data_IF_692293476825
#
_entry.id   IF_692293476825
#
_cell.length_a   1.000
_cell.length_b   1.000
_cell.length_c   1.000
_cell.angle_alpha   90.00
_cell.angle_beta   90.00
_cell.angle_gamma   90.00
#
_symmetry.space_group_name_H-M   'P 1'
#
loop_
_entity.id
_entity.type
_entity.pdbx_description
1 polymer ?
#
# COMPACT_ATOMS: atom_id res chain seq x y z
N UNK A 1 43.05 -7.65 3.55
CA UNK A 1 41.76 -7.11 2.33
C UNK A 1 40.84 -7.60 2.55
N UNK A 2 40.31 -8.70 2.09
CA UNK A 2 39.08 -9.26 3.00
C UNK A 2 38.44 -9.20 4.32
N UNK A 3 39.59 -9.47 5.08
CA UNK A 3 39.40 -9.17 6.72
C UNK A 3 38.90 -7.80 7.25
N UNK A 4 40.26 -7.12 6.36
CA UNK A 4 39.82 -5.79 7.16
C UNK A 4 38.27 -5.07 6.44
N UNK A 5 37.88 -5.38 5.28
CA UNK A 5 36.30 -5.42 4.80
C UNK A 5 35.28 -5.75 5.68
N UNK A 6 35.56 -6.96 5.82
CA UNK A 6 34.60 -7.76 6.75
C UNK A 6 34.70 -6.78 8.14
N UNK A 7 35.34 -6.85 8.62
CA UNK A 7 35.83 -6.34 10.19
C UNK A 7 34.66 -5.07 10.02
N UNK A 8 34.76 -4.00 9.24
CA UNK A 8 34.72 -2.79 8.80
C UNK A 8 33.13 -2.99 8.83
N UNK A 9 32.36 -3.60 7.98
CA UNK A 9 31.34 -4.19 7.85
C UNK A 9 30.93 -4.43 9.13
N UNK A 10 31.43 -5.37 9.23
CA UNK A 10 30.59 -5.47 11.00
C UNK A 10 30.63 -4.71 12.37
N UNK A 11 32.00 -3.64 12.05
CA UNK A 11 31.97 -2.76 12.70
C UNK A 11 30.48 -1.58 12.60
N UNK A 12 30.54 -1.10 10.94
CA UNK A 12 29.20 -0.12 10.58
C UNK A 12 27.91 -0.58 11.05
N UNK A 13 27.43 -1.86 10.70
CA UNK A 13 26.00 -2.36 10.88
C UNK A 13 25.79 -3.07 11.92
N UNK A 14 26.93 -3.97 12.89
CA UNK A 14 26.42 -4.54 13.80
C UNK A 14 27.05 -3.43 15.15
N UNK A 15 28.39 -3.46 15.71
CA UNK A 15 28.98 -2.70 16.70
C UNK A 15 28.63 -1.26 16.78
N UNK A 16 29.00 -0.32 15.85
CA UNK A 16 28.69 1.12 16.23
C UNK A 16 26.92 1.34 16.65
N UNK A 17 26.22 0.24 16.64
CA UNK A 17 24.80 0.13 16.85
C UNK A 17 24.60 -0.94 17.53
N UNK A 18 24.97 -1.31 18.30
CA UNK A 18 24.91 -2.67 19.02
C UNK A 18 23.21 -2.28 20.23
N UNK A 19 23.66 -1.41 21.20
CA UNK A 19 22.94 -1.04 22.15
C UNK A 19 21.93 -0.48 21.48
N UNK A 20 21.32 0.54 20.82
CA UNK A 20 20.04 0.99 20.61
C UNK A 20 19.08 -0.31 19.41
N UNK A 21 20.16 -1.25 19.20
CA UNK A 21 19.75 -2.51 17.82
C UNK A 21 19.23 -3.68 19.20
N UNK A 22 19.99 -3.61 20.44
CA UNK A 22 19.41 -4.63 21.45
C UNK A 22 18.25 -3.71 21.87
N UNK A 23 18.41 -2.64 22.23
CA UNK A 23 17.13 -1.92 22.75
C UNK A 23 15.53 -2.33 21.94
N UNK A 24 16.12 -1.74 21.11
CA UNK A 24 15.07 -2.10 19.73
C UNK A 24 14.42 -3.73 19.94
N UNK A 25 15.33 -4.39 19.24
CA UNK A 25 14.78 -5.68 19.46
C UNK A 25 13.94 -6.92 20.45
N UNK A 26 14.85 -6.40 21.66
CA UNK A 26 13.49 -6.45 23.05
C UNK A 26 12.47 -5.55 23.20
N UNK A 27 12.01 -4.65 22.70
CA UNK A 27 11.02 -4.02 22.40
C UNK A 27 9.99 -4.99 21.10
N UNK A 28 10.48 -5.24 19.46
CA UNK A 28 10.30 -5.75 18.86
C UNK A 28 9.63 -7.08 18.98
N UNK A 29 10.34 -8.15 19.77
CA UNK A 29 10.18 -9.47 20.35
C UNK A 29 9.00 -9.30 21.18
N UNK A 30 8.58 -8.09 21.55
CA UNK A 30 7.40 -8.51 22.80
C UNK A 30 5.93 -8.33 21.80
N UNK A 31 6.11 -7.81 20.60
CA UNK A 31 4.85 -7.69 19.94
C UNK A 31 4.32 -8.77 19.35
N UNK A 32 5.21 -9.66 19.04
CA UNK A 32 4.97 -11.29 18.54
C UNK A 32 6.29 -11.94 18.38
N UNK A 33 5.87 -13.15 18.84
CA UNK A 33 7.13 -14.07 19.17
C UNK A 33 7.88 -14.79 18.21
N UNK A 34 9.21 -14.16 18.80
CA UNK A 34 10.65 -14.13 18.29
C UNK A 34 10.68 -15.28 16.78
N UNK A 35 9.78 -16.55 17.03
CA UNK A 35 9.57 -18.02 16.31
C UNK A 35 9.30 -17.85 14.89
N UNK A 36 8.35 -16.49 15.15
CA UNK A 36 7.27 -16.02 14.06
C UNK A 36 7.91 -15.13 13.02
N UNK A 37 8.91 -14.36 13.54
CA UNK A 37 9.73 -13.80 12.85
C UNK A 37 10.66 -14.17 11.77
N UNK A 38 11.43 -15.17 12.76
CA UNK A 38 12.69 -15.62 12.31
C UNK A 38 12.24 -16.54 10.96
N UNK A 39 11.16 -17.28 10.40
CA UNK A 39 10.37 -17.73 9.05
C UNK A 39 9.95 -16.82 8.23
N UNK A 40 10.58 -15.45 8.41
CA UNK A 40 10.38 -15.07 7.20
C UNK A 40 11.79 -14.50 6.85
N UNK A 41 12.45 -14.70 5.38
CA UNK A 41 13.48 -13.90 4.98
C UNK A 41 13.42 -12.14 5.05
N UNK A 42 15.32 -11.49 5.13
CA UNK A 42 14.70 -10.31 5.25
C UNK A 42 13.99 -9.10 4.72
N UNK A 43 13.91 -9.99 2.91
CA UNK A 43 12.37 -9.20 2.29
C UNK A 43 11.50 -8.98 2.56
N UNK A 44 11.17 -10.41 3.02
CA UNK A 44 9.73 -10.68 2.97
C UNK A 44 9.17 -10.12 4.66
N UNK A 45 10.06 -9.88 5.43
CA UNK A 45 10.01 -9.02 6.58
C UNK A 45 9.78 -7.70 6.14
N UNK A 46 10.68 -7.16 5.97
CA UNK A 46 10.50 -5.40 5.24
C UNK A 46 9.05 -5.41 4.78
N UNK A 47 8.98 -6.08 3.13
CA UNK A 47 7.74 -6.37 3.08
C UNK A 47 6.36 -6.46 3.67
N UNK A 48 6.36 -6.96 4.99
CA UNK A 48 5.24 -7.45 5.79
C UNK A 48 5.52 -6.08 6.87
N UNK A 49 5.90 -5.33 7.21
CA UNK A 49 6.60 -4.16 7.83
C UNK A 49 5.85 -3.04 7.62
N UNK A 50 6.42 -3.06 5.72
CA UNK A 50 6.69 -1.86 5.40
C UNK A 50 5.78 -1.78 4.10
N UNK A 51 5.18 -2.79 3.10
CA UNK A 51 4.18 -2.79 2.45
C UNK A 51 5.65 -2.95 1.37
N UNK A 52 4.63 -3.33 0.22
CA UNK A 52 5.43 -2.87 -1.79
C UNK A 52 5.99 -1.71 -1.47
N UNK A 53 7.17 -1.37 -2.33
CA UNK A 53 7.34 0.02 -2.57
C UNK A 53 7.27 0.24 -4.39
N UNK A 54 6.63 -0.89 -4.96
CA UNK A 54 6.28 -0.95 -6.40
C UNK A 54 4.99 -0.66 -6.72
N UNK A 55 4.73 0.20 -7.22
CA UNK A 55 3.18 0.37 -7.63
C UNK A 55 2.82 0.40 -9.03
N UNK A 56 2.36 -0.33 -9.27
CA UNK A 56 1.91 -0.59 -10.92
C UNK A 56 0.16 -0.20 -11.16
N UNK A 57 -0.31 1.01 -10.83
CA UNK A 57 -1.10 1.76 -11.44
C UNK A 57 -2.00 1.23 -12.43
N UNK A 58 -1.48 0.23 -13.60
CA UNK A 58 -2.25 -0.44 -14.42
C UNK A 58 -3.36 -1.53 -13.70
N UNK A 59 -1.96 -2.70 -13.19
CA UNK A 59 -2.51 -3.35 -12.66
C UNK A 59 -3.89 -2.99 -11.95
N UNK A 60 -4.23 -2.03 -10.85
CA UNK A 60 -4.83 -1.64 -9.94
C UNK A 60 -6.33 -1.10 -10.93
N UNK A 61 -5.95 -0.20 -11.57
CA UNK A 61 -6.73 -0.31 -12.84
C UNK A 61 -7.52 -1.41 -13.39
N UNK A 62 -6.86 -2.78 -13.32
CA UNK A 62 -7.13 -4.24 -14.36
C UNK A 62 -7.92 -4.99 -12.87
N UNK A 63 -7.79 -4.41 -11.30
CA UNK A 63 -8.53 -4.76 -10.44
C UNK A 63 -9.75 -4.72 -9.94
N UNK A 64 -10.15 -3.56 -10.57
CA UNK A 64 -11.36 -2.91 -10.49
C UNK A 64 -12.54 -3.84 -10.17
N UNK A 65 -14.00 -3.79 -9.82
CA UNK A 65 -15.23 -4.42 -10.59
C UNK A 65 -16.03 -3.00 -10.07
N UNK A 66 -16.78 -2.76 -11.53
CA UNK A 66 -17.40 -1.73 -11.62
C UNK A 66 -19.25 -2.13 -10.90
N UNK A 67 -19.58 -1.30 -10.30
CA UNK A 67 -21.14 -1.30 -10.06
C UNK A 67 -22.23 -0.54 -10.34
N UNK A 68 -23.21 -0.84 -11.06
CA UNK A 68 -23.99 0.35 -11.46
C UNK A 68 -23.30 1.25 -12.29
N UNK A 69 -21.65 0.99 -12.95
CA UNK A 69 -21.47 1.48 -14.05
C UNK A 69 -21.02 0.64 -15.26
N UNK A 70 -20.89 1.01 -16.08
CA UNK A 70 -20.51 0.13 -17.39
C UNK A 70 -18.40 0.58 -17.73
N UNK A 71 -17.69 -0.02 -17.66
CA UNK A 71 -15.95 -0.15 -17.56
C UNK A 71 -16.12 1.28 -19.30
N UNK A 72 -17.05 1.32 -19.63
CA UNK A 72 -16.92 2.27 -20.95
C UNK A 72 -17.61 3.80 -21.00
N UNK A 73 -18.11 3.72 -19.82
CA UNK A 73 -18.66 4.70 -19.28
C UNK A 73 -18.08 6.17 -19.31
N UNK A 74 -18.54 7.58 -19.74
CA UNK A 74 -17.79 8.29 -19.63
C UNK A 74 -17.02 9.15 -18.11
N UNK A 75 -17.88 8.90 -17.22
CA UNK A 75 -17.07 8.78 -15.75
C UNK A 75 -16.35 8.12 -15.40
N UNK A 76 -16.13 6.51 -15.40
CA UNK A 76 -14.86 6.00 -15.22
C UNK A 76 -13.69 6.26 -16.37
N UNK A 77 -14.04 6.51 -17.49
CA UNK A 77 -12.89 6.78 -18.22
C UNK A 77 -12.42 8.43 -17.71
N UNK A 78 -13.08 9.14 -17.65
CA UNK A 78 -12.68 10.22 -16.89
C UNK A 78 -12.05 10.38 -15.61
N UNK A 79 -12.31 9.66 -14.68
CA UNK A 79 -11.93 8.98 -13.03
C UNK A 79 -10.81 8.34 -13.55
N UNK A 80 -10.44 7.62 -14.49
CA UNK A 80 -8.74 7.03 -14.78
C UNK A 80 -7.90 8.09 -15.43
N UNK A 81 -8.60 8.68 -16.17
CA UNK A 81 -7.98 9.87 -16.88
C UNK A 81 -6.99 10.87 -15.73
N UNK A 82 -7.81 11.85 -15.21
CA UNK A 82 -7.16 12.05 -13.75
C UNK A 82 -6.69 11.59 -13.04
N UNK A 83 -7.03 10.17 -12.78
CA UNK A 83 -5.88 9.49 -11.74
C UNK A 83 -4.63 9.40 -12.15
N UNK A 84 -3.89 8.79 -13.87
CA UNK A 84 -3.43 9.10 -14.41
C UNK A 84 -2.35 10.10 -14.55
N UNK A 85 -3.07 11.27 -14.96
CA UNK A 85 -2.72 12.58 -14.73
C UNK A 85 -1.83 12.92 -13.41
N UNK A 86 -2.33 12.33 -12.30
CA UNK A 86 -2.09 12.99 -10.60
C UNK A 86 -0.43 12.35 -10.90
N UNK A 87 0.63 13.50 -9.64
CA UNK A 87 2.07 12.81 -9.62
C UNK A 87 1.82 11.69 -8.68
N UNK A 88 2.69 11.25 -8.33
CA UNK A 88 2.90 9.53 -7.52
C UNK A 88 2.37 9.75 -6.22
N UNK A 89 2.86 11.14 -5.45
CA UNK A 89 2.30 11.30 -4.14
C UNK A 89 1.13 11.57 -3.70
N UNK A 90 0.16 11.81 -4.64
CA UNK A 90 -1.37 11.92 -4.87
C UNK A 90 -1.90 10.48 -5.53
N UNK A 91 -0.95 9.98 -6.02
CA UNK A 91 -1.51 8.44 -6.41
C UNK A 91 -1.70 7.61 -5.42
N UNK A 92 -0.71 7.53 -4.16
CA UNK A 92 -0.28 7.07 -2.67
C UNK A 92 -1.84 7.52 -1.59
N UNK A 93 -1.88 8.95 -1.93
CA UNK A 93 -3.09 9.64 -1.15
C UNK A 93 -3.91 8.67 -1.61
N UNK A 94 -4.70 8.72 -2.99
CA UNK A 94 -5.76 8.10 -2.95
C UNK A 94 -5.57 6.17 -2.89
N UNK A 95 -4.56 5.84 -2.79
CA UNK A 95 -4.33 4.64 -2.52
C UNK A 95 -5.27 4.72 -0.46
N UNK A 96 -4.20 5.47 0.14
CA UNK A 96 -4.53 5.65 1.75
C UNK A 96 -6.37 6.04 1.56
N UNK A 97 -6.94 6.73 0.50
CA UNK A 97 -8.24 7.32 1.00
C UNK A 97 -8.82 6.27 0.79
N UNK A 98 -8.23 5.23 -0.21
CA UNK A 98 -9.27 4.54 -0.63
C UNK A 98 -9.58 2.87 0.38
N UNK A 99 -8.06 2.65 1.06
CA UNK A 99 -7.84 1.61 2.10
C UNK A 99 -7.58 1.59 3.74
N UNK A 100 -7.34 3.22 4.04
CA UNK A 100 -7.02 3.87 4.98
C UNK A 100 -5.68 3.57 5.35
N UNK A 101 -5.01 3.02 3.89
CA UNK A 101 -3.16 2.73 4.32
C UNK A 101 -2.57 3.24 3.13
N UNK A 102 -2.03 3.95 3.09
CA UNK A 102 -0.81 3.76 1.59
C UNK A 102 0.03 3.39 1.81
N UNK A 103 0.17 1.74 1.85
CA UNK A 103 0.79 1.01 1.94
C UNK A 103 0.16 -0.04 1.33
N UNK A 104 0.58 -0.85 -0.07
CA UNK A 104 0.01 -1.97 -0.81
C UNK A 104 0.56 -3.01 0.41
N UNK A 105 -1.19 -3.91 0.60
CA UNK A 105 -0.79 -5.53 1.24
C UNK A 105 0.16 -6.03 1.03
N UNK A 106 1.18 -6.76 1.91
CA UNK A 106 2.24 -7.88 1.88
C UNK A 106 2.02 -8.69 0.59
N UNK A 107 0.63 -8.93 0.30
CA UNK A 107 0.63 -10.13 -0.70
C UNK A 107 0.97 -9.16 -2.17
N UNK A 108 0.64 -7.90 -2.45
CA UNK A 108 1.09 -7.00 -3.71
C UNK A 108 -0.44 -6.10 -4.06
N UNK A 109 0.05 -5.42 -5.02
CA UNK A 109 -1.07 -4.74 -5.18
C UNK A 109 -2.06 -5.34 -6.21
N UNK A 110 -1.98 -6.74 -6.52
CA UNK A 110 -2.45 -7.63 -7.84
C UNK A 110 -3.65 -8.33 -6.80
N UNK A 111 -3.45 -7.81 -4.91
CA UNK A 111 -4.02 -8.89 -4.55
C UNK A 111 -5.62 -7.53 -4.03
N UNK A 112 -5.01 -6.28 -4.32
CA UNK A 112 -5.74 -5.06 -3.96
C UNK A 112 -6.98 -4.94 -4.89
N UNK A 113 -8.27 -5.58 -4.73
CA UNK A 113 -9.82 -5.25 -5.41
C UNK A 113 -10.32 -4.67 -4.64
N UNK A 114 -10.85 -3.56 -5.90
CA UNK A 114 -12.00 -2.81 -4.71
C UNK A 114 -12.91 -2.29 -6.05
N UNK A 115 -14.62 -1.71 -5.55
CA UNK A 115 -15.35 -1.51 -6.40
C UNK A 115 -15.28 -0.18 -7.16
N UNK A 116 -15.89 0.23 -7.69
CA UNK A 116 -16.34 2.00 -8.03
C UNK A 116 -17.77 1.66 -9.05
N UNK A 117 -18.84 2.69 -7.74
CA UNK A 117 -19.86 2.11 -7.59
C UNK A 117 -20.39 3.63 -7.98
N UNK A 118 -21.83 4.04 -8.96
CA UNK A 118 -22.70 4.57 -9.03
C UNK A 118 -23.74 4.21 -8.16
N UNK A 119 -23.38 5.31 -6.95
CA UNK A 119 -24.24 5.42 -5.66
C UNK A 119 -25.62 5.90 -5.77
N UNK A 120 -26.53 6.66 -6.98
CA UNK A 120 -27.46 6.84 -7.51
C UNK A 120 -28.12 8.29 -6.90
N UNK A 121 -27.14 9.05 -6.24
CA UNK A 121 -27.74 9.87 -5.45
C UNK A 121 -28.77 10.83 -6.43
N UNK A 122 -29.85 11.94 -5.42
CA UNK A 122 -30.01 12.57 -6.26
C UNK A 122 -29.44 13.90 -6.61
N UNK A 123 -29.43 14.62 -7.41
CA UNK A 123 -28.27 15.61 -7.48
C UNK A 123 -26.32 15.83 -7.28
N UNK A 124 -26.21 14.48 -8.11
CA UNK A 124 -24.88 14.29 -7.50
C UNK A 124 -23.66 14.85 -7.81
N UNK A 125 -23.88 16.39 -8.54
CA UNK A 125 -22.89 17.86 -8.48
C UNK A 125 -23.08 18.10 -7.08
N UNK A 126 -24.05 17.66 -6.15
CA UNK A 126 -23.92 18.58 -4.72
C UNK A 126 -23.03 17.22 -4.04
N UNK A 127 -21.80 16.88 -4.17
CA UNK A 127 -21.62 15.38 -3.37
C UNK A 127 -20.36 15.54 -3.98
N UNK A 128 -19.36 14.79 -3.28
CA UNK A 128 -17.68 14.26 -3.59
C UNK A 128 -17.75 12.79 -3.47
N UNK A 129 -17.07 12.26 -3.89
CA UNK A 129 -16.35 11.20 -4.11
C UNK A 129 -16.87 10.21 -2.57
N UNK A 130 -17.19 9.81 -1.75
CA UNK A 130 -17.14 8.86 -0.50
C UNK A 130 -16.81 7.37 -1.00
N UNK A 131 -15.58 6.64 -0.05
CA UNK A 131 -15.03 5.33 0.11
C UNK A 131 -15.66 4.91 1.75
N UNK A 132 -16.01 3.65 1.35
CA UNK A 132 -16.13 2.32 2.57
C UNK A 132 -14.70 1.72 2.66
N UNK A 133 -13.78 2.50 3.23
CA UNK A 133 -12.67 1.49 3.41
C UNK A 133 -12.45 0.30 3.99
N UNK A 134 -13.10 -0.05 4.65
CA UNK A 134 -13.65 -1.55 5.48
C UNK A 134 -13.92 -2.65 4.06
N UNK A 135 -14.82 -2.06 3.01
CA UNK A 135 -15.12 -2.56 1.91
C UNK A 135 -14.47 -2.54 0.64
N UNK A 136 -13.52 -1.63 0.22
CA UNK A 136 -13.20 -0.76 -0.82
C UNK A 136 -13.91 -0.69 -1.37
N UNK A 137 -15.25 0.09 -1.26
CA UNK A 137 -16.05 1.03 -2.15
C UNK A 137 -15.42 2.05 -2.28
N UNK A 138 -15.41 2.58 -3.83
CA UNK A 138 -15.48 4.14 -3.95
C UNK A 138 -16.75 4.00 -4.53
N UNK A 139 -17.56 4.88 -3.95
CA UNK A 139 -18.88 5.69 -4.46
C UNK A 139 -18.61 6.95 -5.42
N UNK A 140 -18.89 6.88 -6.34
CA UNK A 140 -18.46 7.90 -7.52
C UNK A 140 -20.00 8.25 -7.94
N UNK A 141 -20.30 9.74 -7.65
CA UNK A 141 -21.12 10.38 -8.14
C UNK A 141 -21.34 10.70 -9.81
N UNK A 142 -22.15 10.40 -10.57
CA UNK A 142 -22.86 10.38 -11.73
C UNK A 142 -22.80 11.61 -12.70
#
# INVERSE_FOLDING_TARGET
>A
RKEFVDLYVNYIFNESVRKPYEDFMQGFLRGCPARSWKMFLPVELQVLLLGHATYDWRLLQQNVIYRNYQESHQTIKNFWTVFFRLPEEKKKKFLAFLSGSDRIPALGLEYLRFTIEDPRWENPDNFLPRVSTCSYILSLPR
#
